data_IF_437906854361
#
_entry.id   IF_437906854361
#
_cell.length_a   1.000
_cell.length_b   1.000
_cell.length_c   1.000
_cell.angle_alpha   90.00
_cell.angle_beta   90.00
_cell.angle_gamma   90.00
#
_symmetry.space_group_name_H-M   'P 1'
#
loop_
_entity.id
_entity.type
_entity.pdbx_description
1 polymer ?
#
# COMPACT_ATOMS: atom_id res chain seq x y z
N UNK A 1 -20.51 -40.10 19.32
CA UNK A 1 -19.97 -39.22 19.60
C UNK A 1 -18.58 -38.92 18.57
N UNK A 2 -18.40 -37.53 18.27
CA UNK A 2 -17.38 -37.59 17.35
C UNK A 2 -15.88 -37.46 18.43
N UNK A 3 -14.85 -38.34 18.28
CA UNK A 3 -14.11 -37.73 19.16
C UNK A 3 -13.10 -36.82 18.73
N UNK A 4 -12.31 -35.96 19.72
CA UNK A 4 -11.65 -34.96 19.52
C UNK A 4 -10.05 -35.02 20.09
N UNK A 5 -9.32 -34.51 18.92
CA UNK A 5 -7.79 -35.18 19.49
C UNK A 5 -7.35 -33.77 19.15
N UNK A 6 -6.12 -33.71 20.29
CA UNK A 6 -5.91 -32.37 20.10
C UNK A 6 -4.19 -32.38 20.02
N UNK A 7 -3.78 -31.53 20.18
CA UNK A 7 -1.92 -31.04 20.06
C UNK A 7 -1.60 -29.82 20.30
N UNK A 8 -0.90 -29.43 21.24
CA UNK A 8 -0.18 -28.14 21.07
C UNK A 8 1.02 -28.16 20.93
N UNK A 9 1.41 -27.44 20.33
CA UNK A 9 2.73 -27.13 19.68
C UNK A 9 3.23 -25.75 20.04
N UNK A 10 4.38 -25.62 20.35
CA UNK A 10 5.02 -24.45 21.30
C UNK A 10 6.75 -24.03 20.30
N UNK A 11 6.58 -23.61 19.12
CA UNK A 11 7.84 -23.26 18.46
C UNK A 11 8.51 -22.61 19.14
N UNK A 12 9.82 -22.98 18.81
CA UNK A 12 10.92 -21.92 19.53
C UNK A 12 11.33 -20.37 18.96
N UNK A 13 10.59 -19.97 17.80
CA UNK A 13 10.68 -18.89 17.30
C UNK A 13 9.38 -18.76 16.70
N UNK A 14 8.88 -17.52 16.42
CA UNK A 14 8.19 -17.03 15.28
C UNK A 14 8.33 -17.63 13.44
N UNK A 15 7.26 -17.81 13.15
CA UNK A 15 7.34 -18.23 11.50
C UNK A 15 6.26 -19.38 11.26
N UNK A 16 6.21 -19.86 9.82
CA UNK A 16 5.54 -20.76 9.10
C UNK A 16 5.21 -21.57 9.35
N UNK A 17 4.53 -22.63 9.98
CA UNK A 17 4.90 -23.60 10.05
C UNK A 17 3.87 -24.76 9.32
N UNK A 18 4.46 -25.90 8.45
CA UNK A 18 3.29 -26.74 8.03
C UNK A 18 3.25 -27.91 9.05
N UNK A 19 1.74 -28.10 8.78
CA UNK A 19 1.44 -29.68 9.53
C UNK A 19 0.64 -30.36 8.53
N UNK A 20 0.65 -32.02 8.98
CA UNK A 20 0.07 -32.85 8.98
C UNK A 20 -0.68 -33.79 10.23
N UNK A 21 -1.43 -34.67 10.13
CA UNK A 21 -1.87 -35.28 10.89
C UNK A 21 -1.35 -36.66 10.71
N UNK A 22 -0.99 -38.06 11.25
CA UNK A 22 -0.39 -39.57 11.39
C UNK A 22 -1.50 -40.17 12.10
N UNK A 23 -2.39 -40.60 11.76
CA UNK A 23 -3.53 -41.17 12.48
C UNK A 23 -3.63 -42.88 12.18
N UNK A 24 -3.38 -43.28 13.36
CA UNK A 24 -3.37 -44.48 13.54
C UNK A 24 -4.73 -45.27 13.81
N UNK A 25 -5.77 -46.38 13.35
CA UNK A 25 -6.36 -46.80 13.31
C UNK A 25 -7.23 -47.84 14.15
N UNK A 26 -7.50 -48.59 14.71
CA UNK A 26 -7.97 -49.63 15.92
C UNK A 26 -7.19 -51.06 15.49
N UNK A 27 -7.30 -51.09 13.75
CA UNK A 27 -6.55 -51.98 13.55
C UNK A 27 -5.56 -51.94 13.35
N UNK A 28 -4.42 -51.14 13.65
CA UNK A 28 -3.32 -51.16 12.59
C UNK A 28 -2.72 -49.77 12.56
N UNK A 29 -3.66 -49.81 11.17
CA UNK A 29 -3.53 -48.67 10.11
C UNK A 29 -2.86 -47.73 10.29
N UNK A 30 -1.97 -46.84 9.52
CA UNK A 30 -1.70 -45.58 9.64
C UNK A 30 -2.15 -44.62 8.35
N UNK A 31 -2.93 -43.42 8.53
CA UNK A 31 -3.08 -42.80 7.96
C UNK A 31 -3.22 -41.09 8.09
N UNK A 32 -2.36 -40.71 6.70
CA UNK A 32 -2.17 -39.26 6.81
C UNK A 32 -3.02 -38.48 6.57
N UNK A 33 -3.73 -37.55 7.02
CA UNK A 33 -4.43 -36.74 7.14
C UNK A 33 -3.81 -35.55 7.00
N UNK A 34 -3.97 -34.57 5.81
CA UNK A 34 -3.08 -33.77 5.52
C UNK A 34 -4.36 -32.31 4.37
N UNK A 35 -4.31 -31.61 3.92
CA UNK A 35 -4.95 -30.34 4.04
C UNK A 35 -5.04 -30.74 2.15
N UNK A 36 -6.25 -30.57 1.28
CA UNK A 36 -6.48 -30.93 0.14
C UNK A 36 -6.17 -30.38 -1.18
N UNK A 37 -5.58 -30.50 -2.09
CA UNK A 37 -4.65 -30.67 -3.26
C UNK A 37 -5.11 -29.20 -3.71
N UNK A 38 -4.55 -27.99 -3.68
CA UNK A 38 -4.21 -26.54 -3.86
C UNK A 38 -4.79 -25.92 -2.68
N UNK A 39 -4.79 -26.11 -1.22
CA UNK A 39 -5.16 -25.53 0.14
C UNK A 39 -3.75 -26.08 0.56
N UNK A 40 -3.95 -25.30 2.07
CA UNK A 40 -3.38 -25.01 3.31
C UNK A 40 -4.25 -24.90 4.42
N UNK A 41 -5.15 -24.92 4.50
CA UNK A 41 -6.59 -25.32 5.45
C UNK A 41 -7.79 -25.70 5.38
N UNK A 42 -8.69 -25.59 6.47
CA UNK A 42 -9.72 -26.26 6.13
C UNK A 42 -10.09 -28.24 6.38
N UNK A 43 -11.04 -28.49 5.66
CA UNK A 43 -11.47 -29.92 5.48
C UNK A 43 -10.03 -30.64 4.85
N UNK A 44 -9.34 -31.17 5.74
CA UNK A 44 -8.30 -32.23 4.91
C UNK A 44 -8.61 -33.68 4.09
N UNK A 45 -7.79 -34.31 3.85
CA UNK A 45 -8.08 -35.52 2.93
C UNK A 45 -7.40 -36.63 3.71
N UNK A 46 -7.83 -38.02 3.81
CA UNK A 46 -6.73 -38.97 3.90
C UNK A 46 -6.04 -39.27 2.45
N UNK A 47 -5.12 -39.25 2.81
CA UNK A 47 -4.04 -40.10 1.59
C UNK A 47 -3.14 -41.00 2.12
N UNK A 48 -2.91 -42.46 1.12
CA UNK A 48 -1.36 -43.15 1.11
C UNK A 48 -0.81 -42.71 0.39
N UNK A 49 0.61 -42.01 2.10
CA UNK A 49 1.52 -41.56 1.29
C UNK A 49 1.40 -39.93 2.06
N UNK A 50 2.21 -38.96 1.44
CA UNK A 50 2.34 -38.04 2.49
C UNK A 50 1.52 -36.71 1.65
N UNK A 51 0.25 -36.12 2.22
CA UNK A 51 -0.69 -35.34 1.44
C UNK A 51 -0.20 -33.93 1.80
N UNK A 52 -0.52 -32.96 0.72
CA UNK A 52 -0.74 -31.72 1.50
C UNK A 52 -0.67 -31.14 2.76
N UNK A 53 0.26 -30.05 3.25
CA UNK A 53 0.54 -29.85 4.74
C UNK A 53 -0.89 -28.89 4.83
N UNK A 54 -1.22 -28.66 5.79
CA UNK A 54 -1.81 -27.74 6.40
C UNK A 54 -0.95 -26.26 7.06
N UNK A 55 -1.44 -24.85 6.93
CA UNK A 55 -0.31 -24.04 7.45
C UNK A 55 -1.15 -23.41 8.42
N UNK A 56 -0.04 -22.70 9.20
CA UNK A 56 -0.07 -22.42 10.62
C UNK A 56 0.99 -20.46 10.82
N UNK A 57 0.92 -19.47 10.93
CA UNK A 57 1.55 -18.65 10.95
C UNK A 57 1.45 -18.53 12.65
N UNK A 58 2.89 -18.64 13.35
CA UNK A 58 3.44 -18.97 14.45
C UNK A 58 3.78 -17.31 14.81
N UNK A 59 3.10 -16.13 15.64
CA UNK A 59 3.33 -15.30 15.18
C UNK A 59 3.51 -14.53 16.73
N UNK A 60 4.22 -13.05 17.65
CA UNK A 60 4.34 -12.39 18.23
C UNK A 60 3.38 -11.66 18.56
N UNK A 61 2.38 -11.45 19.26
CA UNK A 61 1.09 -10.80 19.54
C UNK A 61 1.37 -9.30 19.97
N UNK A 62 1.15 -8.46 18.98
CA UNK A 62 1.09 -7.10 19.06
C UNK A 62 1.41 -6.45 20.69
N UNK A 63 0.41 -6.98 21.23
CA UNK A 63 0.34 -6.74 23.06
C UNK A 63 1.29 -7.09 24.06
N UNK A 64 2.06 -8.43 23.15
CA UNK A 64 3.48 -8.45 24.34
C UNK A 64 4.54 -7.58 23.70
N UNK A 65 4.77 -6.60 22.93
CA UNK A 65 5.62 -5.72 22.76
C UNK A 65 5.23 -4.54 23.93
N UNK A 66 6.13 -4.51 24.62
CA UNK A 66 6.23 -3.22 25.90
C UNK A 66 5.82 -1.77 25.67
N UNK A 67 5.17 -1.21 25.44
CA UNK A 67 4.51 -0.07 25.45
C UNK A 67 3.64 -0.13 23.95
N UNK A 68 3.18 -1.18 23.64
CA UNK A 68 2.59 -0.72 22.19
C UNK A 68 1.05 -0.85 22.94
N UNK A 69 0.89 -0.32 22.10
CA UNK A 69 -1.05 -0.16 22.09
C UNK A 69 -1.61 -0.62 21.10
N UNK A 70 -3.09 -1.20 21.03
CA UNK A 70 -3.68 -1.60 20.14
C UNK A 70 -4.19 -0.30 19.06
N UNK A 71 -3.90 -0.47 18.22
CA UNK A 71 -4.69 0.52 17.43
C UNK A 71 -6.16 0.37 17.07
N UNK A 72 -6.65 0.53 17.66
CA UNK A 72 -8.23 0.14 18.03
C UNK A 72 -8.94 1.47 17.29
N UNK A 73 -8.10 2.47 17.33
CA UNK A 73 -8.74 3.55 16.12
C UNK A 73 -8.95 3.40 14.58
N UNK A 74 -8.03 2.75 14.15
CA UNK A 74 -7.43 2.22 12.58
C UNK A 74 -8.76 0.74 12.57
N UNK A 75 -8.56 -0.26 13.27
CA UNK A 75 -9.17 -1.64 13.39
C UNK A 75 -10.93 -0.89 13.93
N UNK A 76 -11.09 -0.17 14.23
CA UNK A 76 -12.40 -0.25 14.12
C UNK A 76 -12.95 1.33 13.41
N UNK A 77 -12.35 1.49 12.43
CA UNK A 77 -12.33 2.99 11.54
C UNK A 77 -13.03 2.75 9.82
N UNK A 78 -13.07 3.40 9.12
CA UNK A 78 -12.87 3.47 7.90
C UNK A 78 -12.05 4.26 6.79
N UNK A 79 -11.47 3.82 6.65
CA UNK A 79 -9.96 4.37 5.71
C UNK A 79 -10.85 5.09 4.01
N UNK A 80 -10.07 6.34 4.14
CA UNK A 80 -10.53 6.72 2.81
C UNK A 80 -9.17 7.37 2.20
N UNK A 81 -8.57 6.50 0.81
CA UNK A 81 -7.55 6.99 0.15
C UNK A 81 -8.02 8.24 -0.64
N UNK A 82 -6.69 9.04 -0.38
CA UNK A 82 -6.80 10.16 -1.38
C UNK A 82 -5.50 10.25 -2.16
N UNK A 83 -6.17 10.92 -3.22
CA UNK A 83 -4.72 11.12 -4.24
C UNK A 83 -4.47 12.63 -4.46
N UNK A 84 -3.74 13.15 -3.55
CA UNK A 84 -3.86 14.48 -3.48
C UNK A 84 -4.23 15.74 -4.55
N UNK A 85 -3.41 15.48 -5.66
CA UNK A 85 -3.52 16.60 -6.60
C UNK A 85 -5.17 16.46 -7.23
N UNK A 86 -5.99 15.22 -7.26
CA UNK A 86 -7.30 15.11 -7.89
C UNK A 86 -8.56 15.16 -6.86
N UNK A 87 -8.18 15.08 -5.53
CA UNK A 87 -9.05 15.72 -4.34
C UNK A 87 -9.96 16.76 -4.38
N UNK A 88 -9.49 17.60 -4.34
CA UNK A 88 -10.00 19.06 -3.74
C UNK A 88 -9.10 20.38 -4.44
N UNK A 89 -9.74 21.14 -4.97
CA UNK A 89 -8.78 22.78 -4.89
C UNK A 89 -9.38 23.45 -3.67
N UNK A 90 -7.93 24.30 -3.01
CA UNK A 90 -8.50 25.53 -1.76
C UNK A 90 -8.57 26.37 -2.77
N UNK A 91 -8.97 27.87 -1.98
CA UNK A 91 -9.04 28.92 -2.76
C UNK A 91 -8.11 29.29 -3.53
N UNK A 92 -6.45 29.15 -2.90
CA UNK A 92 -5.55 29.62 -3.83
C UNK A 92 -4.39 28.62 -4.38
N UNK A 93 -5.07 27.95 -5.14
CA UNK A 93 -4.48 26.45 -5.66
C UNK A 93 -4.16 27.08 -6.29
N UNK A 94 -4.62 28.01 -7.54
CA UNK A 94 -4.22 28.52 -8.28
C UNK A 94 -2.77 29.15 -8.88
N UNK A 95 -2.60 30.04 -7.81
CA UNK A 95 -1.44 31.05 -7.56
C UNK A 95 -0.21 30.01 -6.87
N UNK A 96 -0.46 29.10 -6.00
CA UNK A 96 0.49 27.98 -5.63
C UNK A 96 0.93 27.30 -6.36
N UNK A 97 0.02 26.76 -7.26
CA UNK A 97 0.83 25.69 -8.59
C UNK A 97 1.26 26.16 -9.37
N UNK A 98 0.64 27.33 -9.81
CA UNK A 98 2.11 28.39 -10.87
C UNK A 98 3.08 28.78 -10.18
N UNK A 99 3.14 29.34 -9.32
CA UNK A 99 4.14 29.51 -8.55
C UNK A 99 5.45 28.19 -8.72
N UNK A 100 4.79 26.96 -8.02
CA UNK A 100 5.65 25.95 -7.63
C UNK A 100 6.48 25.57 -8.93
N UNK A 101 5.39 25.37 -9.84
CA UNK A 101 5.70 25.20 -11.86
C UNK A 101 6.63 26.21 -12.53
N UNK A 102 6.75 27.09 -11.89
CA UNK A 102 7.07 28.60 -12.43
C UNK A 102 8.36 27.88 -11.65
N UNK A 103 9.13 27.82 -11.16
CA UNK A 103 10.58 27.15 -10.57
C UNK A 103 11.63 26.63 -11.57
N UNK A 104 12.12 26.90 -12.28
CA UNK A 104 13.19 26.47 -13.38
C UNK A 104 13.33 24.91 -12.82
N UNK A 105 13.02 24.08 -13.48
CA UNK A 105 13.86 22.30 -13.07
C UNK A 105 13.80 22.17 -14.94
N UNK A 106 15.30 21.40 -14.71
CA UNK A 106 15.85 20.69 -16.30
C UNK A 106 14.70 19.04 -15.62
N UNK A 107 14.71 18.35 -16.80
CA UNK A 107 14.63 17.27 -16.62
C UNK A 107 12.60 16.85 -17.51
N UNK A 108 11.95 16.23 -16.87
CA UNK A 108 10.67 16.01 -17.31
C UNK A 108 9.63 17.78 -16.71
N UNK A 109 9.09 17.90 -18.28
CA UNK A 109 8.40 18.91 -18.26
C UNK A 109 6.80 19.17 -16.88
N UNK A 110 6.51 20.03 -16.78
CA UNK A 110 5.14 20.32 -15.49
C UNK A 110 4.31 20.67 -16.11
N UNK A 111 3.00 20.58 -16.49
CA UNK A 111 1.47 21.57 -16.47
C UNK A 111 0.89 22.04 -15.55
N UNK A 112 0.54 22.81 -15.48
CA UNK A 112 -1.30 23.29 -14.98
C UNK A 112 -2.02 22.99 -16.00
N UNK A 113 -2.82 22.44 -15.40
CA UNK A 113 -4.43 21.94 -15.71
C UNK A 113 -5.98 22.81 -15.62
N UNK A 114 -5.77 24.08 -15.89
CA UNK A 114 -6.91 24.78 -15.32
C UNK A 114 -8.10 24.23 -15.55
N UNK A 115 -8.56 23.34 -16.66
CA UNK A 115 -9.88 22.72 -16.76
C UNK A 115 -9.72 21.56 -15.56
N UNK A 116 -10.52 21.52 -14.74
CA UNK A 116 -10.47 20.53 -13.62
C UNK A 116 -11.24 18.98 -14.36
N UNK A 117 -12.30 19.47 -15.43
CA UNK A 117 -13.08 18.19 -16.05
C UNK A 117 -12.39 17.82 -16.78
N UNK A 118 -10.72 18.33 -17.56
CA UNK A 118 -9.65 17.44 -18.76
C UNK A 118 -9.42 16.21 -17.87
N UNK A 119 -9.62 15.29 -19.04
CA UNK A 119 -8.65 13.85 -19.15
C UNK A 119 -7.76 13.96 -18.89
N UNK A 120 -7.16 13.33 -17.94
CA UNK A 120 -5.44 12.90 -17.51
C UNK A 120 -5.25 12.44 -18.63
N UNK A 121 -3.82 12.58 -19.13
CA UNK A 121 -2.90 12.48 -20.20
C UNK A 121 -1.94 12.37 -19.96
N UNK A 122 -1.01 11.38 -20.71
CA UNK A 122 0.43 11.13 -20.27
C UNK A 122 1.39 11.49 -21.74
N UNK A 123 1.79 12.29 -21.88
CA UNK A 123 2.78 12.62 -23.55
C UNK A 123 3.61 11.63 -22.90
N UNK A 124 4.38 10.87 -23.90
CA UNK A 124 4.87 9.99 -23.86
C UNK A 124 6.14 10.37 -24.69
N UNK A 125 7.74 9.89 -25.17
CA UNK A 125 8.38 9.71 -25.71
C UNK A 125 8.45 8.25 -26.76
N UNK A 126 8.91 8.75 -27.69
CA UNK A 126 9.55 7.11 -28.51
C UNK A 126 9.59 6.05 -27.93
N UNK A 127 10.31 6.06 -26.55
CA UNK A 127 10.67 5.01 -26.03
C UNK A 127 9.64 4.70 -24.43
N UNK A 128 8.51 5.34 -24.70
CA UNK A 128 7.69 5.34 -23.81
C UNK A 128 7.85 6.16 -22.37
N UNK A 129 9.09 7.01 -22.41
CA UNK A 129 9.36 7.81 -20.73
C UNK A 129 8.31 9.03 -20.97
N UNK A 130 8.12 9.23 -19.73
CA UNK A 130 6.85 10.41 -19.63
C UNK A 130 7.58 11.82 -19.29
N UNK A 131 6.81 12.76 -20.75
CA UNK A 131 7.71 13.92 -21.06
C UNK A 131 7.25 15.31 -19.99
N UNK A 132 6.13 14.96 -20.25
CA UNK A 132 4.99 16.02 -19.55
C UNK A 132 4.32 15.04 -17.88
N UNK A 133 3.90 15.82 -16.93
CA UNK A 133 2.96 15.68 -16.07
C UNK A 133 2.22 16.49 -15.93
N UNK A 134 1.04 16.67 -15.50
CA UNK A 134 -0.13 17.15 -15.49
C UNK A 134 -0.50 17.24 -14.10
N UNK A 135 -0.60 18.65 -13.68
CA UNK A 135 -0.80 19.25 -12.09
C UNK A 135 -1.94 19.65 -12.12
N UNK A 136 -3.11 19.45 -11.19
CA UNK A 136 -4.84 19.49 -11.33
C UNK A 136 -4.96 20.36 -9.88
N UNK A 137 -3.82 20.46 -9.43
CA UNK A 137 -3.57 21.73 -7.98
C UNK A 137 -4.15 21.25 -7.11
N UNK A 138 -4.84 20.21 -6.94
CA UNK A 138 -5.45 19.12 -5.84
C UNK A 138 -4.16 19.72 -4.37
N UNK A 139 -5.06 20.02 -3.09
CA UNK A 139 -4.09 20.28 -2.26
C UNK A 139 -4.40 20.19 -0.65
N UNK A 140 -3.55 20.29 0.13
CA UNK A 140 -3.84 19.83 1.29
C UNK A 140 -4.63 20.55 2.27
N UNK A 141 -4.68 22.27 2.08
CA UNK A 141 -5.90 22.85 2.31
C UNK A 141 -7.07 22.35 1.35
N UNK A 142 -6.99 21.93 0.46
CA UNK A 142 -8.10 21.25 -0.10
C UNK A 142 -8.77 20.11 0.21
N UNK A 143 -7.96 19.29 1.21
CA UNK A 143 -8.57 18.29 1.74
C UNK A 143 -8.77 18.08 2.99
N UNK A 144 -8.53 19.68 3.74
CA UNK A 144 -8.77 20.80 4.96
C UNK A 144 -10.05 21.20 4.97
N UNK A 145 -10.42 21.40 3.98
CA UNK A 145 -11.83 21.91 3.44
C UNK A 145 -12.96 20.92 3.53
N UNK A 146 -12.61 19.85 2.82
CA UNK A 146 -13.68 18.95 2.99
C UNK A 146 -13.86 17.82 4.24
N UNK A 147 -13.02 18.17 5.46
CA UNK A 147 -12.87 17.05 6.54
C UNK A 147 -14.41 16.87 6.89
N UNK A 148 -15.76 18.11 6.75
CA UNK A 148 -16.55 17.80 7.30
C UNK A 148 -17.28 17.39 5.97
N UNK A 149 -17.06 16.91 4.89
CA UNK A 149 -17.66 15.82 4.03
C UNK A 149 -18.01 14.66 4.04
N UNK A 150 -15.97 14.43 4.59
CA UNK A 150 -15.44 12.62 4.94
C UNK A 150 -15.92 12.43 6.48
N UNK A 151 -16.24 13.52 7.25
CA UNK A 151 -17.01 13.36 8.66
C UNK A 151 -18.33 13.01 8.56
N UNK A 152 -18.98 13.66 7.45
CA UNK A 152 -20.50 12.84 7.22
C UNK A 152 -20.44 11.87 6.85
N UNK A 153 -19.64 11.41 5.55
CA UNK A 153 -19.37 10.08 4.92
C UNK A 153 -18.93 9.03 6.03
N UNK A 154 -18.60 9.51 7.25
CA UNK A 154 -18.03 8.13 8.55
C UNK A 154 -16.79 8.04 8.23
N UNK A 155 -16.12 8.18 7.46
CA UNK A 155 -14.45 8.13 7.84
C UNK A 155 -13.86 8.75 8.77
N UNK A 156 -13.01 8.34 9.50
CA UNK A 156 -12.38 8.20 10.41
C UNK A 156 -11.01 8.18 10.17
N UNK A 157 -10.34 7.59 9.14
CA UNK A 157 -8.95 7.78 8.54
C UNK A 157 -8.95 8.15 7.28
N UNK A 158 -7.72 8.87 7.57
CA UNK A 158 -7.07 9.21 5.38
C UNK A 158 -5.93 8.45 5.30
N UNK A 159 -6.01 7.97 4.29
CA UNK A 159 -4.32 7.69 3.56
C UNK A 159 -4.36 8.33 2.36
N UNK A 160 -3.37 9.14 2.54
CA UNK A 160 -2.97 10.11 1.67
C UNK A 160 -1.57 9.04 0.94
N UNK A 161 -1.73 9.35 -0.55
CA UNK A 161 -1.05 8.64 -1.48
C UNK A 161 0.52 9.84 -1.35
N UNK A 162 1.57 9.47 -1.63
CA UNK A 162 2.87 10.25 -1.43
C UNK A 162 2.75 12.06 -1.47
N UNK A 163 3.12 12.94 -0.31
CA UNK A 163 2.57 14.23 -0.46
C UNK A 163 4.39 14.78 -0.29
N UNK A 164 5.51 13.89 -0.36
CA UNK A 164 6.83 14.78 -0.17
C UNK A 164 7.00 15.46 -1.19
N UNK A 165 7.47 16.57 -1.22
CA UNK A 165 8.70 16.61 -3.09
C UNK A 165 8.96 16.05 -3.96
N UNK A 166 8.45 16.32 -5.09
CA UNK A 166 8.31 14.87 -6.19
C UNK A 166 8.64 15.99 -7.30
N UNK A 167 9.27 15.04 -8.73
CA UNK A 167 8.69 15.89 -9.81
C UNK A 167 7.15 15.60 -10.89
N UNK A 168 7.10 14.62 -10.00
CA UNK A 168 5.48 14.33 -10.57
C UNK A 168 4.23 14.46 -9.73
N UNK A 169 3.34 14.07 -10.83
CA UNK A 169 1.58 14.43 -9.68
C UNK A 169 1.56 12.98 -8.99
N UNK A 170 1.90 11.88 -9.06
CA UNK A 170 2.07 10.91 -8.12
C UNK A 170 3.08 11.08 -6.92
N UNK A 171 4.30 11.45 -6.99
CA UNK A 171 4.84 11.87 -6.06
C UNK A 171 5.50 10.38 -5.35
N UNK A 172 5.69 9.44 -6.52
CA UNK A 172 6.63 8.53 -6.21
C UNK A 172 8.10 8.53 -6.35
N UNK A 173 8.00 9.16 -7.13
CA UNK A 173 9.18 9.92 -7.56
C UNK A 173 10.01 10.50 -6.34
N UNK A 174 10.67 10.88 -4.89
CA UNK A 174 10.63 11.34 -3.86
C UNK A 174 11.84 11.96 -4.35
N UNK A 175 11.68 13.33 -4.14
CA UNK A 175 12.62 14.46 -4.30
C UNK A 175 13.20 14.68 -3.34
N UNK A 176 12.28 14.79 -2.34
CA UNK A 176 12.66 15.35 -0.72
C UNK A 176 11.96 14.33 0.34
N UNK A 177 12.35 13.08 1.24
CA UNK A 177 11.62 13.22 1.90
C UNK A 177 11.08 13.98 3.21
N UNK A 178 11.47 15.18 3.22
CA UNK A 178 11.51 16.08 4.64
C UNK A 178 10.77 17.13 4.45
N UNK A 179 10.47 17.48 2.76
CA UNK A 179 9.32 18.60 2.83
C UNK A 179 8.11 18.14 1.61
N UNK A 180 7.16 18.87 2.32
CA UNK A 180 5.93 18.60 1.05
C UNK A 180 5.91 18.72 -0.13
N UNK A 181 5.45 18.43 -1.07
CA UNK A 181 5.14 19.20 -2.59
C UNK A 181 4.83 20.37 -2.52
N UNK A 182 5.20 21.20 -3.08
CA UNK A 182 5.01 22.96 -2.72
C UNK A 182 3.65 23.24 -4.08
N UNK A 183 3.22 22.36 -4.98
CA UNK A 183 1.57 22.40 -5.21
C UNK A 183 0.94 21.77 -4.30
N UNK A 184 0.88 20.77 -3.35
CA UNK A 184 0.00 20.45 -2.00
C UNK A 184 0.51 21.72 -1.47
N UNK A 185 1.48 22.29 -1.06
CA UNK A 185 1.55 23.44 0.43
C UNK A 185 2.68 23.36 1.19
N UNK A 186 2.45 23.58 2.23
CA UNK A 186 4.05 23.44 3.31
C UNK A 186 3.89 22.38 4.08
N UNK A 187 5.25 22.08 4.91
CA UNK A 187 4.87 21.33 6.01
C UNK A 187 4.43 21.78 7.46
N UNK A 188 3.48 22.86 7.44
CA UNK A 188 2.85 23.43 8.72
C UNK A 188 1.27 23.05 7.98
N UNK A 189 0.78 23.32 6.39
CA UNK A 189 -0.29 23.07 6.19
C UNK A 189 -0.62 21.15 6.45
N UNK A 190 0.54 20.39 6.68
CA UNK A 190 0.22 19.21 6.71
C UNK A 190 -0.11 19.25 8.08
N UNK A 191 0.87 19.74 9.39
CA UNK A 191 0.66 19.66 10.51
C UNK A 191 -0.69 20.48 11.10
N UNK A 192 -1.32 21.52 10.52
CA UNK A 192 -2.80 22.20 10.33
C UNK A 192 -3.57 20.75 9.80
N UNK A 193 -3.47 20.07 8.99
CA UNK A 193 -4.20 19.95 8.06
C UNK A 193 -4.25 18.01 9.59
N UNK A 194 -3.42 17.82 9.83
CA UNK A 194 -3.40 16.40 10.85
C UNK A 194 -4.45 17.24 12.44
N UNK A 195 -3.87 18.51 12.53
CA UNK A 195 -4.71 19.14 14.03
C UNK A 195 -6.53 19.28 13.61
N UNK A 196 -6.56 19.70 12.22
CA UNK A 196 -7.71 19.56 12.00
C UNK A 196 -8.72 18.25 11.38
N UNK A 197 -8.32 17.44 11.02
CA UNK A 197 -8.36 15.91 10.75
C UNK A 197 -9.25 15.64 12.72
N UNK A 198 -7.99 15.82 13.68
CA UNK A 198 -8.30 15.01 14.57
C UNK A 198 -9.57 15.65 15.17
N UNK A 199 -9.52 17.08 15.09
CA UNK A 199 -11.37 17.89 15.55
C UNK A 199 -12.33 17.40 14.99
N UNK A 200 -12.34 16.94 13.61
CA UNK A 200 -13.40 15.64 13.12
C UNK A 200 -13.06 14.31 13.44
N UNK A 201 -12.63 13.85 14.51
CA UNK A 201 -12.08 11.91 14.71
C UNK A 201 -11.70 11.55 13.75
N UNK A 202 -10.56 12.28 12.80
CA UNK A 202 -9.91 11.71 11.54
C UNK A 202 -8.67 11.48 11.48
N UNK A 203 -8.08 10.43 11.44
CA UNK A 203 -6.87 10.04 11.65
C UNK A 203 -6.07 10.15 10.37
N UNK A 204 -4.68 10.18 9.87
CA UNK A 204 -4.15 10.51 9.00
C UNK A 204 -2.43 9.42 8.49
N UNK A 205 -2.61 8.38 7.87
CA UNK A 205 -1.86 7.56 6.88
C UNK A 205 -1.05 8.10 5.74
N UNK A 206 0.47 8.31 5.90
CA UNK A 206 0.82 8.41 5.24
C UNK A 206 1.52 7.54 3.81
N UNK A 207 1.94 7.51 2.81
CA UNK A 207 2.84 6.53 2.06
C UNK A 207 4.04 6.57 1.95
N UNK A 208 4.59 5.61 2.22
CA UNK A 208 5.79 5.24 2.53
C UNK A 208 6.97 4.79 1.52
N UNK A 209 7.22 5.56 0.78
CA UNK A 209 8.55 4.97 -1.08
C UNK A 209 9.92 4.85 -0.21
N UNK A 210 9.80 3.65 0.28
CA UNK A 210 11.83 4.07 0.64
C UNK A 210 12.59 2.66 -0.19
N UNK A 211 11.90 2.22 -1.28
CA UNK A 211 12.66 1.07 -2.57
C UNK A 211 13.57 1.94 -2.87
N UNK A 212 12.82 3.16 -3.48
CA UNK A 212 13.78 4.25 -4.60
C UNK A 212 13.21 5.52 -4.32
N UNK A 213 13.70 6.46 -4.91
CA UNK A 213 13.69 8.18 -5.05
C UNK A 213 13.33 8.13 -6.59
N UNK A 214 13.07 9.54 -6.28
CA UNK A 214 13.21 9.84 -8.13
C UNK A 214 14.43 10.15 -8.59
N UNK A 215 14.87 10.26 -9.84
CA UNK A 215 16.41 10.52 -10.77
C UNK A 215 16.27 12.11 -10.54
N UNK A 216 15.23 13.02 -10.24
CA UNK A 216 15.00 14.61 -9.68
C UNK A 216 15.22 14.87 -8.13
N UNK A 217 15.70 13.45 -7.21
CA UNK A 217 16.04 13.66 -5.92
C UNK A 217 16.92 14.07 -5.58
N UNK A 218 16.90 15.32 -4.90
CA UNK A 218 18.43 15.55 -3.91
C UNK A 218 19.60 15.08 -3.44
N UNK A 219 19.19 13.79 -2.96
CA UNK A 219 19.74 12.66 -2.89
C UNK A 219 20.35 11.85 -4.32
N UNK A 220 20.00 11.83 -5.15
CA UNK A 220 20.56 11.42 -6.71
C UNK A 220 20.59 12.32 -7.56
N UNK A 221 20.04 13.62 -7.45
CA UNK A 221 20.68 14.41 -8.50
C UNK A 221 20.72 14.72 -9.97
N UNK A 222 20.50 13.62 -10.55
CA UNK A 222 20.48 13.49 -12.31
C UNK A 222 20.27 14.80 -12.94
N UNK A 223 19.93 16.04 -13.11
CA UNK A 223 19.27 17.18 -13.65
C UNK A 223 20.13 18.48 -13.11
N UNK A 224 20.91 18.01 -11.91
CA UNK A 224 21.48 19.11 -11.41
C UNK A 224 20.74 20.47 -10.92
N UNK A 225 19.35 20.06 -10.48
CA UNK A 225 18.13 20.79 -9.95
C UNK A 225 18.81 21.39 -8.23
N UNK A 226 18.85 20.59 -7.84
CA UNK A 226 19.90 21.19 -6.23
C UNK A 226 21.61 21.43 -6.36
N UNK A 227 21.52 22.54 -5.31
CA UNK A 227 23.15 23.13 -5.40
C UNK A 227 24.39 22.46 -4.67
N UNK A 228 23.70 21.20 -3.87
CA UNK A 228 24.47 19.87 -3.82
C UNK A 228 24.54 19.17 -4.52
N UNK A 229 25.97 18.47 -4.67
CA UNK A 229 25.89 17.43 -5.55
C UNK A 229 25.28 16.08 -5.03
N UNK A 230 24.42 15.35 -6.01
CA UNK A 230 23.58 14.09 -5.41
C UNK A 230 24.79 12.86 -5.57
N UNK A 231 24.17 11.36 -5.88
CA UNK A 231 25.22 10.43 -5.47
C UNK A 231 25.72 10.71 -7.56
N UNK A 232 24.64 10.26 -8.29
CA UNK A 232 25.31 10.51 -9.80
C UNK A 232 26.04 11.52 -10.11
N UNK A 233 26.33 12.63 -9.19
CA UNK A 233 27.08 14.28 -10.07
C UNK A 233 28.86 13.42 -9.39
N UNK A 234 28.95 12.76 -8.04
CA UNK A 234 29.82 13.27 -7.25
C UNK A 234 30.05 11.77 -6.26
N UNK A 235 31.05 10.76 -7.21
CA UNK A 235 32.02 10.15 -5.79
C UNK A 235 32.24 10.16 -4.98
N UNK A 236 31.66 9.67 -3.86
CA UNK A 236 31.94 9.80 -2.53
C UNK A 236 31.08 11.28 -2.00
N UNK A 237 29.86 11.58 -2.03
CA UNK A 237 28.70 11.75 -1.72
C UNK A 237 28.45 11.54 -0.68
N UNK A 238 27.57 12.05 0.19
CA UNK A 238 26.77 11.99 1.05
C UNK A 238 25.78 10.63 0.52
N UNK A 239 25.64 10.78 -0.33
CA UNK A 239 24.46 9.70 -0.55
C UNK A 239 25.08 8.52 -1.93
N UNK A 240 26.07 8.62 -2.14
CA UNK A 240 26.96 7.95 -2.78
C UNK A 240 27.07 6.12 -3.23
N UNK A 241 26.95 5.69 -1.07
CA UNK A 241 26.69 4.50 -1.17
C UNK A 241 25.16 4.10 -0.69
N UNK A 242 24.50 4.91 -1.14
CA UNK A 242 22.79 4.53 -0.90
C UNK A 242 22.80 4.15 -2.61
N UNK A 243 23.30 4.28 -3.40
CA UNK A 243 23.31 4.20 -4.99
C UNK A 243 24.27 2.91 -5.12
N UNK A 244 23.45 2.45 -6.55
CA UNK A 244 24.31 0.97 -6.83
C UNK A 244 24.74 1.73 -8.60
N UNK A 245 25.94 1.90 -8.91
CA UNK A 245 26.32 2.16 -10.17
C UNK A 245 26.92 1.11 -10.98
N UNK A 246 26.86 0.87 -11.98
CA UNK A 246 27.64 0.15 -12.81
C UNK A 246 28.82 0.50 -13.55
N UNK A 247 29.84 -0.07 -14.06
CA UNK A 247 30.69 0.19 -14.26
C UNK A 247 30.92 1.53 -16.23
N UNK A 248 28.96 0.61 -16.80
CA UNK A 248 29.37 1.48 -17.96
C UNK A 248 28.60 2.89 -17.79
N UNK A 249 28.56 3.45 -16.48
CA UNK A 249 27.88 4.67 -15.91
C UNK A 249 26.47 4.79 -15.73
N UNK A 250 25.32 3.43 -15.93
CA UNK A 250 24.42 3.14 -15.92
C UNK A 250 24.10 2.87 -14.19
N UNK A 251 22.98 2.59 -13.85
CA UNK A 251 22.28 2.18 -12.04
C UNK A 251 21.38 1.68 -11.84
N UNK A 252 21.30 0.95 -10.98
CA UNK A 252 20.40 0.00 -10.21
C UNK A 252 18.85 0.79 -10.48
N UNK A 253 17.73 0.22 -11.12
CA UNK A 253 16.20 1.19 -10.86
C UNK A 253 15.19 0.39 -11.12
N UNK A 254 14.16 0.68 -10.81
CA UNK A 254 13.00 -0.06 -10.02
C UNK A 254 12.72 -0.39 -11.65
N UNK A 255 11.94 -1.57 -11.68
CA UNK A 255 11.97 -2.80 -12.86
C UNK A 255 12.33 -1.79 -14.82
N UNK A 256 13.87 -1.40 -13.96
CA UNK A 256 14.75 -0.73 -15.29
C UNK A 256 14.12 0.93 -15.77
N UNK A 257 13.04 1.38 -15.12
CA UNK A 257 12.50 2.38 -15.15
C UNK A 257 14.00 3.88 -14.53
N UNK A 258 14.65 4.44 -15.38
CA UNK A 258 15.92 5.19 -15.04
C UNK A 258 15.29 6.19 -13.93
N UNK A 259 14.09 6.60 -14.19
CA UNK A 259 13.48 7.87 -13.71
C UNK A 259 13.24 7.65 -11.48
N UNK A 260 13.52 5.97 -11.53
CA UNK A 260 13.30 5.79 -10.17
C UNK A 260 14.54 4.89 -10.17
N UNK A 261 15.72 5.52 -9.76
CA UNK A 261 16.94 5.16 -9.03
C UNK A 261 16.50 4.18 -7.75
N UNK A 262 16.97 2.90 -7.96
CA UNK A 262 16.91 2.06 -6.56
C UNK A 262 17.68 2.47 -5.51
N UNK A 263 17.28 2.38 -3.88
CA UNK A 263 18.09 2.56 -3.00
C UNK A 263 18.28 1.07 -2.32
N UNK A 264 19.98 1.22 -2.10
CA UNK A 264 20.62 0.59 -1.22
C UNK A 264 19.83 0.29 -0.26
N UNK A 265 18.72 -0.63 0.18
CA UNK A 265 17.94 -0.42 1.46
C UNK A 265 18.85 -1.01 2.57
N UNK A 266 19.83 -1.70 2.80
CA UNK A 266 20.40 -2.36 3.76
C UNK A 266 21.74 -1.09 4.25
N UNK A 267 21.69 -0.32 3.73
CA UNK A 267 23.07 0.91 3.82
C UNK A 267 22.61 1.15 4.99
N UNK A 268 23.28 1.16 5.87
CA UNK A 268 23.00 1.77 7.51
C UNK A 268 22.42 2.82 7.64
N UNK A 269 23.22 3.95 6.44
CA UNK A 269 23.05 5.18 6.78
C UNK A 269 22.06 5.16 6.48
N UNK A 270 21.39 5.20 5.41
CA UNK A 270 20.23 5.39 4.88
C UNK A 270 18.80 4.71 6.08
N UNK A 271 19.18 3.46 6.37
CA UNK A 271 18.22 2.94 7.46
C UNK A 271 18.29 4.19 8.82
N UNK A 272 19.62 4.67 8.90
CA UNK A 272 19.34 5.73 9.96
C UNK A 272 18.56 6.62 9.49
N UNK A 273 18.90 7.22 8.16
CA UNK A 273 18.01 8.44 7.96
C UNK A 273 16.71 8.33 7.91
N UNK A 274 16.02 6.78 7.64
CA UNK A 274 14.50 6.67 7.40
C UNK A 274 13.97 6.12 9.39
N UNK A 275 14.97 5.43 9.54
CA UNK A 275 14.01 4.87 11.37
C UNK A 275 14.77 5.24 12.21
N UNK A 276 15.71 6.17 11.93
CA UNK A 276 16.56 6.70 13.56
C UNK A 276 15.74 7.46 14.15
N UNK A 277 16.13 8.03 15.48
CA UNK A 277 15.62 9.19 15.94
C UNK A 277 15.09 10.08 15.42
N UNK A 278 15.92 10.71 14.68
CA UNK A 278 15.42 11.99 13.98
C UNK A 278 14.79 11.71 12.12
N UNK A 279 14.31 10.42 12.17
CA UNK A 279 14.53 9.59 11.10
C UNK A 279 13.07 10.42 10.39
N UNK A 280 13.44 9.90 9.15
CA UNK A 280 11.79 10.05 8.62
C UNK A 280 10.63 9.94 8.86
N UNK A 281 10.70 8.31 9.17
CA UNK A 281 9.51 7.72 9.92
C UNK A 281 8.60 8.95 11.18
N UNK A 282 9.83 8.78 12.28
CA UNK A 282 9.26 9.34 13.14
C UNK A 282 9.34 11.09 13.25
N UNK A 283 10.00 12.03 12.35
CA UNK A 283 9.86 13.26 11.72
C UNK A 283 8.05 13.24 11.33
N UNK A 284 7.31 12.54 10.47
CA UNK A 284 5.97 12.72 10.06
C UNK A 284 5.29 12.09 11.19
N UNK A 285 5.22 11.35 12.04
CA UNK A 285 4.15 10.71 13.43
C UNK A 285 4.35 11.84 14.47
N UNK A 286 5.69 12.58 14.37
CA UNK A 286 5.10 14.08 14.94
C UNK A 286 4.92 15.02 14.66
N UNK A 287 4.84 14.90 13.07
CA UNK A 287 4.35 16.23 12.63
C UNK A 287 2.41 16.15 12.57
N UNK A 288 1.96 14.83 13.16
CA UNK A 288 0.59 14.24 13.51
C UNK A 288 -0.06 13.19 12.84
N UNK A 289 1.20 12.33 11.73
CA UNK A 289 0.72 11.06 11.04
C UNK A 289 0.21 10.15 12.09
N UNK A 290 -0.29 9.21 12.12
CA UNK A 290 -0.70 8.24 12.74
C UNK A 290 -0.78 6.90 12.05
N UNK A 291 0.29 6.58 10.79
CA UNK A 291 0.57 5.61 10.89
C UNK A 291 1.55 5.25 8.70
N UNK A 292 1.56 4.38 8.87
CA UNK A 292 2.47 4.41 7.38
C UNK A 292 1.69 3.06 6.50
N UNK A 293 1.44 3.67 5.25
CA UNK A 293 1.16 2.12 3.92
C UNK A 293 2.39 2.23 3.39
N UNK A 294 3.44 1.16 3.59
CA UNK A 294 4.86 0.99 2.57
C UNK A 294 4.45 0.47 1.08
N UNK A 295 5.19 1.68 0.63
CA UNK A 295 5.30 0.96 -0.71
C UNK A 295 6.12 -0.52 -1.57
N UNK A 296 5.27 -1.03 -2.54
CA UNK A 296 6.23 -2.23 -2.60
C UNK A 296 6.65 -3.00 -1.51
N UNK A 297 6.39 -3.10 -0.43
CA UNK A 297 6.81 -4.17 0.86
C UNK A 297 7.62 -5.04 -0.14
N UNK A 298 7.06 -6.06 -0.72
CA UNK A 298 7.56 -6.64 -1.40
C UNK A 298 9.33 -7.18 -1.63
N UNK A 299 9.68 -5.64 -1.79
CA UNK A 299 11.03 -5.22 -2.71
C UNK A 299 12.02 -4.40 -1.45
N UNK A 300 11.38 -4.10 -0.27
CA UNK A 300 11.87 -3.89 1.05
C UNK A 300 12.47 -5.23 2.20
N UNK A 301 13.31 -5.60 2.30
CA UNK A 301 13.83 -6.41 3.26
C UNK A 301 12.96 -6.45 4.82
N UNK A 302 12.99 -7.83 5.04
CA UNK A 302 12.40 -7.95 6.47
C UNK A 302 13.19 -7.01 7.70
N UNK A 303 14.36 -6.81 7.69
CA UNK A 303 14.56 -6.50 8.90
C UNK A 303 15.08 -4.58 8.50
N UNK A 304 14.42 -4.20 7.52
CA UNK A 304 14.60 -2.93 7.41
C UNK A 304 13.13 -2.49 7.93
N UNK A 305 11.89 -3.49 7.47
CA UNK A 305 10.42 -3.32 7.91
C UNK A 305 10.14 -3.43 9.34
N UNK A 306 11.28 -4.13 10.10
CA UNK A 306 11.36 -4.33 11.07
C UNK A 306 12.04 -2.88 11.91
N UNK A 307 12.80 -2.41 11.25
CA UNK A 307 13.11 -1.07 11.60
C UNK A 307 12.32 0.15 11.33
N UNK A 308 11.89 0.01 10.60
CA UNK A 308 10.39 1.24 10.72
C UNK A 308 9.57 0.99 11.43
N UNK A 309 8.66 -0.29 11.56
CA UNK A 309 7.94 -0.64 12.84
C UNK A 309 8.43 -0.39 14.04
N UNK A 310 9.49 -0.28 14.15
CA UNK A 310 10.15 0.24 15.58
C UNK A 310 10.09 0.78 15.85
N UNK A 311 10.50 1.98 14.76
CA UNK A 311 10.82 3.42 14.69
C UNK A 311 9.54 4.26 14.97
N UNK A 312 8.52 3.48 14.24
CA UNK A 312 7.05 3.80 14.27
C UNK A 312 6.68 4.24 15.52
N UNK A 313 6.84 2.93 16.27
CA UNK A 313 6.21 2.60 17.71
C UNK A 313 6.84 3.32 18.94
N UNK A 314 7.79 3.66 18.59
CA UNK A 314 9.00 4.07 19.92
C UNK A 314 8.42 5.65 19.35
N UNK A 315 8.01 5.85 18.66
CA UNK A 315 7.05 7.67 18.56
C UNK A 315 5.73 7.67 18.59
N UNK A 316 5.22 6.54 18.06
CA UNK A 316 3.82 6.16 18.42
C UNK A 316 3.45 4.88 18.93
N UNK A 317 3.22 4.41 19.80
CA UNK A 317 2.77 3.20 20.50
C UNK A 317 1.53 2.68 20.00
N UNK A 318 0.18 3.86 19.19
CA UNK A 318 -0.62 3.24 18.54
C UNK A 318 -0.51 3.12 17.45
N UNK A 319 0.59 3.41 16.67
CA UNK A 319 1.22 3.48 14.92
C UNK A 319 0.36 2.52 14.29
N UNK A 320 0.18 2.50 12.96
CA UNK A 320 -0.40 1.02 12.22
C UNK A 320 0.86 1.61 10.93
N UNK A 321 1.56 0.05 10.69
CA UNK A 321 2.16 0.01 9.78
C UNK A 321 1.36 -0.90 8.91
N UNK A 322 0.77 -0.44 7.35
CA UNK A 322 0.10 -1.27 6.75
C UNK A 322 0.92 -1.65 4.95
N UNK A 323 1.18 -3.01 5.01
CA UNK A 323 1.93 -3.14 3.28
C UNK A 323 1.64 -3.36 2.48
N UNK A 324 2.05 -2.99 1.22
CA UNK A 324 1.41 -3.17 -0.27
C UNK A 324 1.92 -4.59 -0.34
N UNK A 325 1.40 -5.61 -0.15
CA UNK A 325 0.85 -6.85 -0.90
C UNK A 325 0.43 -7.42 -1.56
N UNK A 326 0.69 -8.01 -2.94
CA UNK A 326 -0.47 -8.39 -3.57
C UNK A 326 -1.27 -9.79 -3.28
N UNK A 327 -1.18 -10.07 -2.71
CA UNK A 327 -0.71 -11.93 -2.93
C UNK A 327 -1.19 -12.11 -1.25
N UNK A 328 -1.22 -13.70 -0.56
CA UNK A 328 -1.25 -14.06 0.53
C UNK A 328 -0.20 -13.43 1.39
N UNK A 329 -0.85 -12.76 2.15
CA UNK A 329 0.90 -12.22 2.76
C UNK A 329 1.37 -13.28 4.30
N UNK A 330 0.68 -13.55 4.34
CA UNK A 330 1.20 -15.73 5.43
C UNK A 330 1.96 -16.03 5.04
N UNK A 331 2.19 -16.68 3.46
CA UNK A 331 2.96 -17.30 2.79
C UNK A 331 3.48 -16.99 1.40
N UNK A 332 3.45 -15.78 1.68
CA UNK A 332 4.69 -14.83 0.70
C UNK A 332 5.81 -14.65 0.64
N UNK A 333 6.21 -15.55 -0.51
CA UNK A 333 7.55 -15.74 -1.06
C UNK A 333 7.66 -14.60 -2.61
N UNK A 334 9.01 -14.28 -2.11
CA UNK A 334 9.38 -12.69 -2.53
C UNK A 334 10.89 -12.74 -2.60
N UNK A 335 11.57 -12.58 -3.93
CA UNK A 335 13.07 -12.90 -4.49
C UNK A 335 13.44 -14.10 -3.19
N UNK A 336 13.34 -14.98 -3.67
CA UNK A 336 13.33 -16.52 -3.30
C UNK A 336 13.15 -16.63 -2.09
N UNK A 337 12.71 -15.89 -1.32
CA UNK A 337 12.54 -15.84 0.45
C UNK A 337 10.99 -15.45 0.87
N UNK A 338 10.89 -16.73 1.71
CA UNK A 338 9.70 -16.86 2.16
C UNK A 338 9.69 -15.39 3.08
N UNK A 339 8.76 -14.34 3.26
CA UNK A 339 8.46 -13.26 4.07
C UNK A 339 7.87 -13.44 5.51
N UNK A 340 8.42 -12.44 6.45
CA UNK A 340 7.51 -12.49 7.72
C UNK A 340 7.00 -11.49 8.19
N UNK A 341 6.01 -10.81 6.75
CA UNK A 341 4.92 -9.64 7.26
C UNK A 341 4.42 -10.03 8.60
N UNK A 342 3.46 -10.97 8.52
CA UNK A 342 2.58 -11.05 10.23
C UNK A 342 3.51 -12.02 10.94
N UNK A 343 4.58 -12.26 11.16
CA UNK A 343 5.15 -12.68 12.18
C UNK A 343 5.23 -12.12 13.56
N UNK A 344 4.77 -10.82 13.58
CA UNK A 344 4.48 -9.57 14.46
C UNK A 344 5.10 -8.16 14.56
N UNK A 345 6.83 -8.33 14.33
CA UNK A 345 7.99 -7.38 14.24
C UNK A 345 7.91 -6.45 12.94
N UNK A 346 6.53 -7.03 12.20
CA UNK A 346 6.75 -6.24 10.73
C UNK A 346 5.77 -5.45 10.40
N UNK A 347 4.36 -5.87 9.90
CA UNK A 347 3.70 -5.42 9.40
C UNK A 347 1.91 -5.93 10.41
N UNK A 348 1.45 -4.46 10.54
CA UNK A 348 0.39 -4.67 11.19
C UNK A 348 -0.84 -5.60 10.27
N UNK A 349 -0.74 -5.03 9.25
CA UNK A 349 -1.77 -6.17 8.07
C UNK A 349 -1.33 -5.35 6.55
N UNK A 350 -1.88 -6.51 5.40
CA UNK A 350 -1.50 -5.83 4.22
C UNK A 350 -2.90 -4.92 3.32
N UNK A 351 -2.95 -4.50 2.42
CA UNK A 351 -3.56 -4.28 1.55
C UNK A 351 -3.89 -5.42 0.87
N UNK A 352 -5.92 -5.74 1.06
CA UNK A 352 -6.25 -7.30 0.91
C UNK A 352 -6.62 -7.01 -0.47
N UNK A 353 -5.95 -6.98 -1.46
CA UNK A 353 -5.77 -7.87 -2.40
C UNK A 353 -6.19 -9.23 -2.68
N UNK A 354 -6.02 -9.83 -1.70
CA UNK A 354 -6.83 -11.08 -1.96
C UNK A 354 -8.26 -11.54 -1.73
N UNK A 355 -8.91 -10.74 -0.68
CA UNK A 355 -10.00 -10.25 -0.38
C UNK A 355 -10.89 -9.65 -1.69
N UNK A 356 -9.85 -8.29 -2.51
CA UNK A 356 -10.68 -7.89 -3.24
C UNK A 356 -10.93 -8.92 -4.30
N UNK A 357 -9.94 -9.69 -4.63
CA UNK A 357 -9.78 -10.45 -5.96
C UNK A 357 -10.87 -11.79 -5.66
N UNK A 358 -11.21 -12.20 -4.74
CA UNK A 358 -12.09 -13.42 -4.48
C UNK A 358 -13.78 -12.75 -4.37
N UNK A 359 -13.73 -11.35 -3.93
CA UNK A 359 -14.99 -10.98 -4.28
C UNK A 359 -15.49 -10.39 -5.49
N UNK A 360 -14.45 -9.91 -5.93
CA UNK A 360 -14.99 -9.32 -7.61
C UNK A 360 -14.91 -10.44 -8.41
N UNK A 361 -14.33 -11.54 -8.24
CA UNK A 361 -14.73 -12.96 -9.47
C UNK A 361 -15.73 -13.34 -9.19
N UNK A 362 -16.50 -12.78 -7.74
CA UNK A 362 -18.15 -13.75 -7.69
C UNK A 362 -18.91 -12.97 -7.48
N UNK A 363 -18.58 -11.18 -7.76
CA UNK A 363 -19.69 -10.56 -8.49
C UNK A 363 -19.53 -10.56 -9.86
N UNK A 364 -18.42 -10.91 -10.65
CA UNK A 364 -18.67 -10.86 -12.22
C UNK A 364 -18.33 -12.35 -12.62
N UNK A 365 -19.23 -13.18 -11.56
CA UNK A 365 -19.94 -14.48 -11.86
C UNK A 365 -18.94 -15.35 -12.32
N UNK A 366 -17.25 -15.27 -12.05
CA UNK A 366 -16.34 -15.97 -12.30
C UNK A 366 -16.07 -17.16 -11.59
N UNK A 367 -16.60 -17.02 -10.18
CA UNK A 367 -16.29 -17.63 -9.38
C UNK A 367 -17.80 -18.19 -8.62
N UNK A 368 -18.17 -19.46 -8.17
CA UNK A 368 -19.02 -19.35 -6.90
C UNK A 368 -19.14 -19.21 -5.24
N UNK A 369 -20.52 -18.89 -4.96
CA UNK A 369 -20.66 -18.48 -3.30
C UNK A 369 -19.30 -19.07 -2.66
N UNK A 370 -19.82 -20.60 -2.42
CA UNK A 370 -18.81 -21.69 -1.94
C UNK A 370 -17.43 -21.97 -2.18
N UNK A 371 -17.01 -21.34 -3.34
CA UNK A 371 -15.33 -21.14 -3.78
C UNK A 371 -14.91 -19.69 -3.03
N UNK A 372 -15.88 -18.90 -3.29
CA UNK A 372 -15.62 -17.38 -2.49
C UNK A 372 -15.53 -17.84 -0.96
N UNK A 373 -16.41 -18.03 -0.41
CA UNK A 373 -16.23 -18.61 1.06
C UNK A 373 -15.34 -19.52 1.62
N UNK A 374 -14.75 -20.22 0.80
CA UNK A 374 -13.63 -20.96 1.10
C UNK A 374 -12.24 -20.41 1.14
N UNK A 375 -11.76 -18.79 0.40
CA UNK A 375 -11.05 -18.63 -0.14
C UNK A 375 -11.54 -16.99 1.11
N UNK A 376 -12.11 -16.81 1.31
CA UNK A 376 -11.86 -15.59 2.73
C UNK A 376 -12.01 -16.78 4.06
N UNK A 377 -12.44 -17.74 4.13
CA UNK A 377 -11.94 -18.54 5.54
C UNK A 377 -10.25 -19.08 5.37
N UNK A 378 -9.97 -18.81 4.30
CA UNK A 378 -8.64 -19.51 3.71
C UNK A 378 -7.62 -18.53 4.50
N UNK A 379 -7.82 -17.18 4.06
CA UNK A 379 -7.08 -15.91 4.73
C UNK A 379 -8.00 -15.81 6.15
N UNK A 380 -8.42 -16.03 6.59
CA UNK A 380 -8.84 -16.50 8.23
C UNK A 380 -8.23 -16.99 8.91
N UNK A 381 -7.91 -18.73 7.97
CA UNK A 381 -7.42 -19.53 8.78
C UNK A 381 -5.54 -19.19 8.73
N UNK A 382 -5.52 -18.21 7.64
CA UNK A 382 -4.22 -18.17 7.86
C UNK A 382 -3.44 -16.68 8.50
N UNK A 383 -3.79 -16.02 8.66
CA UNK A 383 -4.02 -14.75 9.38
C UNK A 383 -3.82 -14.83 10.90
N UNK A 384 -2.49 -14.15 11.49
CA UNK A 384 -3.14 -13.35 12.89
C UNK A 384 -4.23 -12.92 12.95
N UNK A 385 -4.80 -13.30 14.01
CA UNK A 385 -6.34 -12.32 14.08
C UNK A 385 -6.11 -10.99 14.23
N UNK A 386 -5.14 -10.86 14.64
CA UNK A 386 -5.09 -9.18 14.92
C UNK A 386 -4.59 -8.34 13.57
N UNK A 387 -3.55 -9.09 12.97
CA UNK A 387 -3.46 -8.55 11.85
C UNK A 387 -4.96 -8.88 10.20
N UNK A 388 -5.61 -9.97 10.65
CA UNK A 388 -6.76 -9.76 9.52
C UNK A 388 -7.39 -8.86 10.11
N UNK A 389 -7.66 -8.34 11.39
CA UNK A 389 -8.66 -8.06 11.38
C UNK A 389 -8.09 -6.04 11.41
N UNK A 390 -6.60 -6.08 10.16
CA UNK A 390 -6.25 -4.46 10.23
C UNK A 390 -5.95 -4.69 8.67
N UNK A 391 -5.85 -5.48 7.91
CA UNK A 391 -5.98 -5.46 6.81
C UNK A 391 -7.00 -4.56 5.89
N UNK A 392 -5.96 -3.61 4.95
CA UNK A 392 -6.96 -2.85 4.51
C UNK A 392 -7.34 -3.21 3.07
N UNK A 393 -9.25 -3.48 3.56
CA UNK A 393 -9.64 -3.89 2.46
C UNK A 393 -10.03 -3.11 1.18
N UNK A 394 -9.33 -3.05 0.24
CA UNK A 394 -9.45 -2.42 -1.01
C UNK A 394 -10.44 -2.42 -2.14
N UNK A 395 -11.12 -1.69 -2.90
CA UNK A 395 -11.85 -2.41 -4.22
C UNK A 395 -10.94 -1.64 -5.38
N UNK A 396 -11.07 -0.09 -5.26
CA UNK A 396 -10.43 0.71 -6.01
C UNK A 396 -9.11 1.47 -5.40
N UNK A 397 -7.86 1.84 -6.22
CA UNK A 397 -6.65 2.13 -6.16
C UNK A 397 -6.16 3.05 -6.96
N UNK A 398 -5.24 3.76 -6.74
CA UNK A 398 -4.61 4.62 -7.79
C UNK A 398 -3.97 3.42 -9.29
N UNK A 399 -3.60 2.35 -8.60
CA UNK A 399 -2.96 1.38 -9.61
C UNK A 399 -4.22 0.34 -10.00
N UNK A 400 -5.32 0.81 -10.16
CA UNK A 400 -5.95 0.16 -10.35
C UNK A 400 -7.39 0.71 -10.68
N UNK A 401 -7.85 0.10 -12.29
CA UNK A 401 -9.28 0.57 -12.85
C UNK A 401 -9.90 0.96 -11.73
N UNK A 402 -10.51 2.27 -12.19
CA UNK A 402 -12.19 2.50 -11.13
C UNK A 402 -12.97 1.04 -10.85
N UNK A 403 -13.52 0.67 -10.11
CA UNK A 403 -14.38 -0.05 -9.60
C UNK A 403 -15.94 -0.02 -10.37
N UNK A 404 -15.77 0.93 -10.70
CA UNK A 404 -17.76 1.05 -11.73
C UNK A 404 -17.06 0.43 -13.03
N UNK A 405 -16.06 0.48 -13.44
CA UNK A 405 -15.46 -0.11 -14.35
C UNK A 405 -15.50 -1.47 -14.92
N UNK A 406 -14.58 -1.93 -13.14
CA UNK A 406 -14.63 -3.30 -13.17
C UNK A 406 -16.05 -3.98 -13.37
N UNK A 407 -16.76 -4.07 -12.16
CA UNK A 407 -17.73 -4.38 -12.19
C UNK A 407 -18.75 -4.34 -12.78
N UNK A 408 -18.36 -3.32 -13.88
CA UNK A 408 -19.38 -3.57 -15.36
C UNK A 408 -18.95 -4.43 -16.24
N UNK A 409 -17.86 -5.12 -16.01
CA UNK A 409 -17.48 -5.84 -17.25
C UNK A 409 -16.78 -4.71 -18.27
N UNK A 410 -16.18 -4.38 -18.06
CA UNK A 410 -15.57 -3.24 -19.24
C UNK A 410 -14.23 -3.60 -19.30
N UNK A 411 -13.78 -3.88 -20.50
CA UNK A 411 -12.43 -4.28 -21.18
C UNK A 411 -11.49 -4.11 -20.59
N UNK A 412 -10.37 -5.02 -20.02
CA UNK A 412 -8.91 -4.55 -19.63
C UNK A 412 -8.42 -3.78 -20.08
N UNK A 413 -7.82 -2.84 -19.46
CA UNK A 413 -6.99 -1.72 -20.11
C UNK A 413 -5.83 -1.98 -21.10
N UNK A 414 -5.07 -3.03 -20.74
CA UNK A 414 -4.35 -4.09 -21.72
C UNK A 414 -4.59 -4.33 -22.59
N UNK A 415 -6.22 -4.29 -23.11
CA UNK A 415 -6.73 -4.76 -24.26
C UNK A 415 -7.28 -3.63 -25.16
N UNK A 416 -6.58 -2.22 -24.71
CA UNK A 416 -7.20 -0.89 -25.34
C UNK A 416 -6.19 -0.46 -25.85
N UNK A 417 -6.22 0.63 -26.63
CA UNK A 417 -5.43 1.85 -27.47
C UNK A 417 -5.66 2.76 -26.55
N UNK A 418 -4.46 3.48 -26.03
CA UNK A 418 -4.65 4.45 -25.49
C UNK A 418 -5.68 5.67 -25.32
N UNK A 419 -6.10 5.53 -26.57
CA UNK A 419 -7.16 6.96 -27.32
C UNK A 419 -8.31 5.79 -26.85
N UNK A 420 -8.72 4.46 -26.69
CA UNK A 420 -9.72 3.64 -26.67
C UNK A 420 -10.06 4.11 -25.11
N UNK A 421 -8.40 3.89 -24.21
CA UNK A 421 -8.79 3.93 -23.03
C UNK A 421 -9.65 5.63 -22.72
N UNK A 422 -9.15 6.38 -23.10
CA UNK A 422 -9.48 7.62 -22.92
C UNK A 422 -10.94 7.66 -23.33
N UNK A 423 -11.63 7.37 -24.46
CA UNK A 423 -12.88 7.49 -24.69
C UNK A 423 -13.75 6.56 -24.70
N UNK A 424 -13.26 5.25 -23.79
CA UNK A 424 -14.62 4.51 -23.42
C UNK A 424 -15.34 4.91 -21.92
N UNK A 425 -16.65 4.52 -22.73
CA UNK A 425 -17.78 4.78 -21.96
C UNK A 425 -18.61 3.59 -21.64
N UNK A 426 -19.32 3.57 -20.25
CA UNK A 426 -19.99 2.08 -19.99
C UNK A 426 -21.56 2.45 -20.72
N UNK A 427 -22.16 1.34 -21.01
CA UNK A 427 -23.60 1.62 -21.87
C UNK A 427 -24.39 1.69 -21.12
N UNK A 428 -25.80 2.16 -20.89
CA UNK A 428 -26.58 1.99 -20.00
C UNK A 428 -26.67 1.36 -18.95
N UNK A 429 -26.72 0.06 -19.92
CA UNK A 429 -26.71 -1.47 -19.23
C UNK A 429 -26.24 -1.70 -18.32
N UNK A 430 -24.68 -1.61 -18.96
CA UNK A 430 -23.28 -1.48 -17.90
C UNK A 430 -23.28 -0.84 -16.98
N UNK A 431 -23.59 0.60 -17.01
CA UNK A 431 -23.67 1.47 -15.74
C UNK A 431 -24.60 1.05 -14.79
N UNK A 432 -25.80 0.42 -15.45
CA UNK A 432 -27.06 0.14 -14.68
C UNK A 432 -26.73 -1.23 -13.15
N UNK A 433 -26.04 -2.60 -14.14
CA UNK A 433 -25.27 -3.25 -13.70
C UNK A 433 -24.10 -3.05 -12.81
N UNK A 434 -23.43 -2.19 -12.82
CA UNK A 434 -22.20 -1.78 -12.19
C UNK A 434 -22.90 -1.36 -10.95
N UNK A 435 -24.00 -0.14 -11.15
CA UNK A 435 -24.35 0.58 -9.88
C UNK A 435 -24.78 -0.87 -8.67
N UNK A 436 -25.97 -1.26 -9.08
CA UNK A 436 -26.35 -2.58 -8.35
C UNK A 436 -25.25 -3.71 -8.14
N UNK A 437 -23.92 -3.77 -8.17
CA UNK A 437 -22.96 -4.27 -8.30
C UNK A 437 -21.95 -3.31 -6.97
N UNK A 438 -21.86 -2.25 -7.39
CA UNK A 438 -21.53 -1.57 -6.19
C UNK A 438 -21.82 -1.58 -4.71
N UNK A 439 -23.33 -1.59 -4.79
CA UNK A 439 -23.55 -1.30 -3.48
C UNK A 439 -23.28 -3.13 -2.91
N UNK A 440 -23.29 -4.00 -3.84
CA UNK A 440 -23.25 -5.34 -2.98
C UNK A 440 -21.77 -5.37 -2.55
N UNK A 441 -20.61 -4.28 -3.80
CA UNK A 441 -19.50 -4.30 -2.98
C UNK A 441 -19.18 -3.48 -2.01
N UNK A 442 -20.00 -2.89 -1.64
CA UNK A 442 -20.09 -1.86 -0.26
C UNK A 442 -20.32 -2.12 0.68
N UNK A 443 -21.95 -3.10 0.89
CA UNK A 443 -22.25 -3.68 1.83
C UNK A 443 -21.00 -4.93 2.25
N UNK A 444 -20.43 -5.71 1.02
CA UNK A 444 -19.57 -6.74 1.53
C UNK A 444 -18.36 -5.75 2.68
N UNK A 445 -18.09 -4.73 1.17
CA UNK A 445 -16.32 -4.23 2.06
C UNK A 445 -16.12 -3.91 3.58
N UNK A 446 -17.69 -3.04 4.17
CA UNK A 446 -18.46 -2.42 5.09
C UNK A 446 -18.66 -3.78 6.51
N UNK A 447 -18.66 -4.93 5.97
CA UNK A 447 -19.43 -6.02 6.89
C UNK A 447 -18.15 -7.12 6.85
N UNK A 448 -17.38 -7.18 6.54
CA UNK A 448 -16.17 -8.17 6.24
C UNK A 448 -15.27 -7.41 7.18
N UNK A 449 -14.44 -8.57 7.61
CA UNK A 449 -13.24 -8.30 8.55
C UNK A 449 -12.14 -7.54 8.07
N UNK A 450 -11.82 -6.58 8.51
CA UNK A 450 -10.47 -5.74 8.08
C UNK A 450 -11.26 -4.62 8.40
N UNK A 451 -10.45 -3.41 7.90
CA UNK A 451 -10.77 -1.66 7.78
C UNK A 451 -11.06 -1.46 6.56
N UNK A 452 -12.43 -1.06 6.31
CA UNK A 452 -12.55 -0.78 4.97
C UNK A 452 -12.26 0.63 4.19
N UNK A 453 -11.62 0.07 2.96
CA UNK A 453 -11.01 2.08 2.01
C UNK A 453 -11.47 2.13 1.08
N UNK A 454 -12.15 3.31 0.92
CA UNK A 454 -13.04 3.49 0.28
C UNK A 454 -11.70 4.76 -0.64
N UNK A 455 -12.11 4.18 -1.99
CA UNK A 455 -10.48 4.91 -2.90
C UNK A 455 -11.83 6.47 -3.84
N UNK A 456 -11.26 7.87 -2.93
CA UNK A 456 -11.89 8.77 -3.55
C UNK A 456 -12.68 8.58 -5.00
N UNK A 457 -14.34 9.06 -4.92
CA UNK A 457 -14.84 9.25 -5.62
C UNK A 457 -15.59 7.67 -6.31
N UNK A 458 -15.37 6.83 -5.55
CA UNK A 458 -15.64 5.43 -5.73
C UNK A 458 -17.49 5.81 -4.78
N UNK A 459 -17.02 6.01 -4.05
CA UNK A 459 -18.91 6.28 -3.06
C UNK A 459 -19.81 7.03 -4.06
#
# INVERSE_FOLDING_TARGET
YAQCFEAIVKPAATGLIWYRFELQASDGAVWSYGAQENRCIGVGSFAYGEPPSFQITCYEPRGSFAGVEDPSWYKGGVVYQIFPDRFARDANWHERTKQALAVPRNGVSRQLVEDWEKTPEYQRDANGRVTQWDFYGGSLAGIEEKLPYLENLGITALYLNPIYAASSNHRYDIADYLEVDPVLGTVEDFERLCVKAAEHGISIILDGVFNHCGADSKYFNKFSNYSEPGAVQQVGSDYDEWFTFHEDGTYESWWGVDALPTIVSENPDYQEFICGENGVIRTWLRRGARGWRLDVADEISDSFIQKIRAAALAERSDAVIIGEVWEDASNKRAYGKLRQYLEGSELDGPMNYPLRKSILSFLMNETGAESTALALEELWENYPHEAFYSCLNVFGTHDKERLINVVAGAPAPDSLSAHEQVTYRLSADQRGLSKARMWQTAVLQMILPGVPSIYYGDE
#
